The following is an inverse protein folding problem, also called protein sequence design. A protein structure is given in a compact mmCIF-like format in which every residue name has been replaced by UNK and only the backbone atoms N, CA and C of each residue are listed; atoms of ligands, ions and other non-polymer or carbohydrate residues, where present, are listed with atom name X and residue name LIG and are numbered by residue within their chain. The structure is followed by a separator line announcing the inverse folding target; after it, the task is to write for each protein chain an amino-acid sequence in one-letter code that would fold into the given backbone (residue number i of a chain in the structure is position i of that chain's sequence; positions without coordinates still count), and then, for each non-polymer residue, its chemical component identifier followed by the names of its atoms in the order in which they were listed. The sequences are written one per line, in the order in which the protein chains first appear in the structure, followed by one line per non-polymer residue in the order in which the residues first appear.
data_IF_072115994094
#
_entry.id   IF_072115994094
#
_cell.length_a   1.000
_cell.length_b   1.000
_cell.length_c   1.000
_cell.angle_alpha   90.00
_cell.angle_beta   90.00
_cell.angle_gamma   90.00
#
_symmetry.space_group_name_H-M   'P 1'
#
loop_
_entity.id
_entity.type
_entity.pdbx_description
1 polymer ?
#
# COMPACT_ATOMS: atom_id res chain seq x y z
N UNK A 1 -2.28 -0.41 14.60
CA UNK A 1 -3.11 -0.72 16.24
C UNK A 1 -4.45 0.58 16.23
N UNK A 2 -3.21 1.45 16.63
CA UNK A 2 -3.55 2.97 16.40
C UNK A 2 -4.86 3.59 16.06
N UNK A 3 -3.67 3.64 14.38
CA UNK A 3 -5.75 4.05 13.46
C UNK A 3 -6.68 3.51 13.54
N UNK A 4 -6.66 2.23 13.93
CA UNK A 4 -8.18 1.55 14.10
C UNK A 4 -8.82 2.00 15.44
N UNK A 5 -7.60 2.04 16.71
CA UNK A 5 -8.42 2.49 17.78
C UNK A 5 -8.95 3.88 17.93
N UNK A 6 -8.29 4.65 16.95
CA UNK A 6 -8.98 6.07 17.10
C UNK A 6 -10.64 6.64 17.18
N UNK A 7 -11.19 5.95 16.18
CA UNK A 7 -12.61 6.19 16.04
C UNK A 7 -13.38 6.16 17.45
N UNK A 8 -13.02 4.71 17.92
CA UNK A 8 -13.65 4.25 19.22
C UNK A 8 -13.11 5.62 20.68
N UNK A 9 -11.79 5.94 20.23
CA UNK A 9 -11.30 6.79 21.65
C UNK A 9 -12.12 8.02 21.62
N UNK A 10 -12.15 8.45 20.28
CA UNK A 10 -13.03 9.65 19.61
C UNK A 10 -14.73 9.43 19.91
N UNK A 11 -15.35 8.10 19.80
CA UNK A 11 -16.82 8.19 20.10
C UNK A 11 -17.26 7.65 21.69
N UNK A 12 -16.56 6.89 22.11
CA UNK A 12 -17.03 6.39 23.26
C UNK A 12 -16.79 7.50 24.01
N UNK A 13 -16.45 8.62 24.78
CA UNK A 13 -16.34 9.74 25.86
C UNK A 13 -17.79 10.75 25.41
N UNK A 14 -18.07 10.97 24.05
CA UNK A 14 -19.25 11.71 23.70
C UNK A 14 -20.78 10.91 23.64
N UNK A 15 -20.53 9.75 23.83
CA UNK A 15 -21.94 8.66 23.80
C UNK A 15 -22.81 8.44 25.05
N UNK A 16 -23.20 10.26 25.39
CA UNK A 16 -24.14 10.53 26.52
C UNK A 16 -25.60 10.12 26.38
N UNK A 17 -26.08 9.56 25.58
CA UNK A 17 -27.57 9.56 25.03
C UNK A 17 -27.68 8.21 24.74
N UNK A 18 -28.85 7.48 24.93
CA UNK A 18 -28.79 6.21 24.42
C UNK A 18 -29.16 6.34 23.04
N UNK A 19 -29.64 7.63 22.22
CA UNK A 19 -29.51 7.42 20.60
C UNK A 19 -28.43 7.90 20.32
N UNK A 20 -27.24 8.81 20.80
CA UNK A 20 -26.10 8.70 20.37
C UNK A 20 -25.11 7.04 20.37
N UNK A 21 -25.71 7.06 21.76
CA UNK A 21 -24.29 5.57 21.62
C UNK A 21 -25.03 4.46 21.05
N UNK A 22 -26.69 4.34 20.64
CA UNK A 22 -26.84 3.21 19.46
C UNK A 22 -26.49 3.95 18.19
N UNK A 23 -26.18 4.29 17.47
CA UNK A 23 -25.81 5.51 16.12
C UNK A 23 -23.99 5.24 16.37
N UNK A 24 -23.35 5.61 17.28
CA UNK A 24 -21.94 5.30 17.66
C UNK A 24 -21.74 3.96 17.99
N UNK A 25 -22.27 2.88 18.45
CA UNK A 25 -22.21 1.34 18.13
C UNK A 25 -22.26 1.04 16.79
N UNK A 26 -23.20 1.43 15.57
CA UNK A 26 -23.70 1.38 14.68
C UNK A 26 -22.25 1.68 13.67
N UNK A 27 -21.78 2.61 13.71
CA UNK A 27 -20.55 3.07 13.13
C UNK A 27 -19.39 2.70 13.55
N UNK A 28 -19.42 2.34 14.80
CA UNK A 28 -17.34 1.41 15.11
C UNK A 28 -18.09 0.06 14.60
N UNK A 29 -19.17 -0.38 14.79
CA UNK A 29 -18.94 -2.25 14.16
C UNK A 29 -18.83 -1.85 12.49
N UNK A 30 -19.37 -0.59 11.45
CA UNK A 30 -19.27 -0.62 10.54
C UNK A 30 -17.84 -0.26 10.00
N UNK A 31 -17.40 0.20 10.87
CA UNK A 31 -15.77 0.80 10.57
C UNK A 31 -14.82 0.05 10.62
N UNK A 32 -15.49 -1.14 12.23
CA UNK A 32 -14.30 -2.24 12.50
C UNK A 32 -14.55 -3.42 11.25
N UNK A 33 -15.97 -3.74 10.93
CA UNK A 33 -16.05 -4.29 9.99
C UNK A 33 -15.41 -4.07 8.78
N UNK A 34 -15.55 -2.82 8.27
CA UNK A 34 -14.83 -2.79 6.65
C UNK A 34 -13.35 -2.80 7.25
N UNK A 35 -12.60 -2.41 8.35
CA UNK A 35 -11.46 -1.61 8.37
C UNK A 35 -10.64 -3.78 8.42
N UNK A 36 -11.58 -4.76 9.24
CA UNK A 36 -10.75 -5.59 9.27
C UNK A 36 -10.84 -6.75 7.79
N UNK A 37 -12.01 -6.12 7.00
CA UNK A 37 -12.53 -7.24 5.90
C UNK A 37 -10.73 -6.21 4.53
N UNK A 38 -10.77 -5.09 4.83
CA UNK A 38 -9.65 -4.66 4.11
C UNK A 38 -8.23 -5.18 4.52
N UNK A 39 -7.87 -5.57 5.94
CA UNK A 39 -6.77 -5.82 6.31
C UNK A 39 -6.84 -7.54 5.80
N UNK A 40 -7.74 -7.92 5.56
CA UNK A 40 -7.87 -9.68 5.29
C UNK A 40 -7.39 -9.55 3.51
N UNK A 41 -8.31 -8.59 2.95
CA UNK A 41 -8.46 -9.24 1.68
C UNK A 41 -6.63 -8.76 1.30
N UNK A 42 -6.22 -7.56 1.82
CA UNK A 42 -4.57 -7.17 1.65
C UNK A 42 -3.73 -9.27 2.12
N UNK A 43 -4.17 -9.51 3.07
CA UNK A 43 -3.49 -10.49 3.21
C UNK A 43 -3.36 -11.68 2.07
N UNK A 44 -4.76 -11.78 1.76
CA UNK A 44 -5.48 -12.23 0.98
C UNK A 44 -4.67 -12.79 -0.15
N UNK A 45 -4.34 -11.06 -0.69
CA UNK A 45 -3.89 -11.00 -1.93
C UNK A 45 -2.39 -11.06 -2.27
N UNK A 46 -1.68 -11.21 -0.46
CA UNK A 46 -0.48 -11.00 -1.03
C UNK A 46 0.47 -12.26 -1.14
N UNK A 47 -0.09 -13.95 -1.21
CA UNK A 47 0.68 -14.42 -2.10
C UNK A 47 0.76 -14.54 -3.30
N UNK A 48 -0.39 -13.91 -4.04
CA UNK A 48 -0.33 -13.81 -5.31
C UNK A 48 0.40 -12.41 -5.78
N UNK A 49 0.47 -11.54 -5.46
CA UNK A 49 1.81 -10.26 -4.92
C UNK A 49 2.97 -11.12 -5.02
N UNK A 50 3.33 -11.55 -4.46
CA UNK A 50 4.71 -12.10 -3.85
C UNK A 50 5.03 -13.07 -5.09
N UNK A 51 4.14 -13.74 -5.61
CA UNK A 51 4.49 -14.56 -6.97
C UNK A 51 4.96 -14.09 -7.58
N UNK A 52 3.88 -12.64 -8.43
CA UNK A 52 3.84 -12.55 -9.42
C UNK A 52 5.18 -10.86 -9.21
N UNK A 53 5.45 -10.40 -8.12
CA UNK A 53 6.33 -9.50 -7.96
C UNK A 53 7.66 -9.63 -7.27
N UNK A 54 8.08 -10.22 -6.26
CA UNK A 54 8.41 -10.84 -5.55
C UNK A 54 8.82 -9.84 -4.30
N UNK A 55 7.28 -9.40 -3.91
CA UNK A 55 7.54 -8.08 -2.74
C UNK A 55 5.94 -8.54 -2.13
N UNK A 56 5.57 -7.53 -0.86
CA UNK A 56 4.07 -7.25 -0.78
C UNK A 56 3.89 -6.48 -1.50
N UNK A 57 2.40 -6.47 -1.38
CA UNK A 57 1.62 -5.42 -1.66
C UNK A 57 2.04 -4.04 -1.05
N UNK A 58 2.65 -3.35 -1.93
CA UNK A 58 2.89 -1.56 -1.76
C UNK A 58 2.50 -0.63 -2.22
N UNK A 59 3.27 0.20 -3.32
CA UNK A 59 2.49 1.72 -4.17
C UNK A 59 2.38 0.96 -5.16
N UNK A 60 2.63 -0.07 -5.82
CA UNK A 60 2.27 -0.58 -7.24
C UNK A 60 0.91 -1.16 -6.93
N UNK A 61 0.62 -2.42 -5.54
CA UNK A 61 -0.40 -1.89 -5.51
C UNK A 61 -1.52 -1.26 -5.75
N UNK A 62 -1.17 0.12 -5.48
CA UNK A 62 -2.00 1.64 -5.36
C UNK A 62 -2.16 1.93 -6.67
N UNK A 63 -1.11 1.78 -7.60
CA UNK A 63 -1.45 2.47 -8.75
C UNK A 63 -2.05 1.51 -9.84
N UNK A 64 -2.16 0.03 -9.86
CA UNK A 64 -3.48 -0.86 -10.37
C UNK A 64 -4.86 -0.69 -9.86
N UNK A 65 -5.15 0.46 -8.96
CA UNK A 65 -6.13 0.90 -8.50
C UNK A 65 -7.01 1.89 -9.09
N UNK A 66 -5.97 2.46 -9.64
CA UNK A 66 -6.19 3.74 -11.18
C UNK A 66 -7.00 3.17 -12.09
N UNK A 67 -6.39 1.44 -12.60
CA UNK A 67 -7.55 1.27 -13.77
C UNK A 67 -8.25 -0.19 -13.47
N UNK A 68 -9.15 -0.10 -12.59
CA UNK A 68 -10.15 -0.68 -12.16
C UNK A 68 -10.61 -1.91 -13.11
N UNK A 69 -10.96 -1.49 -14.06
CA UNK A 69 -11.43 -2.58 -15.37
C UNK A 69 -10.48 -3.57 -16.05
N UNK A 70 -9.34 -3.03 -16.14
CA UNK A 70 -8.13 -4.29 -16.33
C UNK A 70 -7.89 -4.95 -15.71
N UNK A 71 -7.47 -4.66 -14.58
CA UNK A 71 -7.29 -5.30 -13.35
C UNK A 71 -8.30 -6.34 -13.04
N UNK A 72 -10.01 -5.75 -12.84
CA UNK A 72 -10.65 -6.89 -12.85
C UNK A 72 -10.91 -8.12 -13.94
N UNK A 73 -10.58 -7.32 -15.21
CA UNK A 73 -10.69 -8.01 -16.41
C UNK A 73 -9.60 -9.27 -16.20
N UNK A 74 -8.63 -8.74 -15.51
CA UNK A 74 -7.50 -9.73 -15.53
C UNK A 74 -7.43 -10.95 -14.51
N UNK A 75 -7.77 -10.23 -13.56
CA UNK A 75 -8.34 -10.98 -12.26
C UNK A 75 -9.64 -11.88 -12.51
N UNK A 76 -10.21 -11.85 -13.38
CA UNK A 76 -11.04 -12.65 -13.53
C UNK A 76 -10.91 -13.83 -14.53
N UNK A 77 -9.97 -13.17 -15.54
CA UNK A 77 -9.76 -14.08 -16.31
C UNK A 77 -8.52 -15.39 -15.91
N UNK A 78 -7.60 -14.77 -14.96
CA UNK A 78 -6.43 -15.69 -14.56
C UNK A 78 -6.63 -16.70 -13.32
N UNK A 79 -7.81 -15.65 -12.23
CA UNK A 79 -7.50 -16.04 -10.79
C UNK A 79 -8.45 -16.21 -10.32
N UNK A 80 -9.85 -16.93 -11.36
CA UNK A 80 -11.37 -17.07 -10.48
C UNK A 80 -11.26 -17.76 -9.57
N UNK A 81 -10.70 -18.84 -9.58
CA UNK A 81 -10.72 -19.77 -8.28
C UNK A 81 -10.09 -19.03 -7.05
N UNK A 82 -8.71 -18.21 -6.92
CA UNK A 82 -9.04 -17.34 -5.95
C UNK A 82 -9.63 -16.49 -5.24
N UNK A 83 -9.82 -15.77 -6.77
CA UNK A 83 -11.47 -14.52 -6.14
C UNK A 83 -12.34 -15.21 -5.49
N UNK A 84 -12.81 -16.27 -5.81
CA UNK A 84 -13.85 -17.27 -5.50
C UNK A 84 -13.39 -17.91 -3.75
N UNK A 85 -12.00 -18.35 -3.81
CA UNK A 85 -11.73 -18.55 -2.17
C UNK A 85 -11.85 -17.27 -1.54
N UNK A 86 -11.38 -15.92 -2.26
CA UNK A 86 -11.09 -15.08 -0.95
C UNK A 86 -12.13 -14.32 -0.66
N UNK A 87 -13.57 -14.45 -1.55
CA UNK A 87 -14.60 -14.13 -1.13
C UNK A 87 -15.59 -15.08 0.15
N UNK A 88 -15.21 -16.02 -0.27
CA UNK A 88 -15.78 -17.33 0.81
C UNK A 88 -15.05 -16.76 2.05
N UNK A 89 -14.02 -16.70 2.36
CA UNK A 89 -12.98 -16.27 3.66
C UNK A 89 -13.73 -14.87 4.30
N UNK A 90 -13.47 -13.87 2.81
CA UNK A 90 -14.23 -12.40 3.89
C UNK A 90 -15.58 -12.83 3.98
N UNK A 91 -16.09 -13.38 3.51
CA UNK A 91 -17.73 -13.63 4.02
C UNK A 91 -17.79 -14.57 5.46
N UNK A 92 -17.26 -15.40 5.42
CA UNK A 92 -17.13 -16.18 6.82
C UNK A 92 -16.45 -15.40 7.90
N UNK A 93 -15.39 -15.00 7.63
CA UNK A 93 -14.68 -13.22 8.68
C UNK A 93 -15.54 -12.38 8.93
N UNK A 94 -16.67 -11.73 7.84
CA UNK A 94 -17.21 -10.85 8.00
C UNK A 94 -18.71 -11.18 8.87
N UNK A 95 -18.72 -12.69 8.75
CA UNK A 95 -20.28 -13.11 9.51
C UNK A 95 -19.91 -13.18 11.34
N UNK A 96 -18.40 -14.15 11.29
CA UNK A 96 -17.76 -14.19 12.43
C UNK A 96 -17.81 -12.66 13.58
N UNK A 97 -17.07 -11.57 12.86
CA UNK A 97 -16.88 -10.39 13.29
C UNK A 97 -17.78 -9.26 13.26
N UNK A 98 -18.99 -9.74 12.71
CA UNK A 98 -20.20 -9.53 12.95
C UNK A 98 -21.05 -9.74 14.29
N UNK A 99 -20.92 -11.03 14.86
CA UNK A 99 -21.50 -11.78 15.71
C UNK A 99 -20.62 -11.63 17.06
N UNK A 100 -19.23 -11.49 16.95
CA UNK A 100 -18.23 -11.05 17.92
C UNK A 100 -18.52 -9.18 18.05
N UNK A 101 -18.70 -8.11 17.19
CA UNK A 101 -18.74 -7.18 17.50
C UNK A 101 -20.29 -6.58 17.72
N UNK A 102 -21.05 -7.01 17.74
CA UNK A 102 -22.53 -7.58 18.46
C UNK A 102 -22.84 -7.92 19.97
N UNK A 103 -21.66 -8.69 20.16
CA UNK A 103 -21.68 -9.05 21.57
C UNK A 103 -20.89 -8.03 22.22
N UNK A 104 -19.70 -7.40 22.25
CA UNK A 104 -18.42 -7.22 23.01
C UNK A 104 -18.38 -5.95 22.57
N UNK A 105 -18.88 -4.90 21.65
CA UNK A 105 -19.17 -3.73 21.11
C UNK A 105 -20.62 -2.54 21.82
N UNK A 106 -20.38 -2.46 22.72
CA UNK A 106 -21.36 -1.61 23.61
C UNK A 106 -20.58 -0.69 23.86
N UNK A 107 -21.04 0.90 23.63
CA UNK A 107 -20.82 1.90 24.10
C UNK A 107 -21.34 1.94 25.70
N UNK A 108 -20.83 2.55 26.45
CA UNK A 108 -21.64 2.63 27.71
C UNK A 108 -22.76 3.55 28.05
N UNK A 109 -23.62 3.82 28.05
CA UNK A 109 -24.81 4.69 28.50
C UNK A 109 -25.28 5.56 29.47
N UNK A 110 -24.00 5.03 29.90
CA UNK A 110 -23.91 6.25 31.29
C UNK A 110 -23.17 7.28 31.13
N UNK A 111 -23.83 8.97 30.88
CA UNK A 111 -23.71 10.05 31.12
C UNK A 111 -22.41 10.59 31.34
N UNK A 112 -20.68 10.64 30.73
CA UNK A 112 -20.04 10.79 31.53
C UNK A 112 -19.86 12.54 31.52
N UNK A 113 -18.83 13.39 32.55
CA UNK A 113 -18.98 14.97 32.80
C UNK A 113 -18.40 15.11 31.63
N UNK A 114 -19.02 15.69 30.87
CA UNK A 114 -18.19 16.99 29.54
C UNK A 114 -16.91 17.14 29.60
N UNK A 115 -16.71 17.92 30.98
CA UNK A 115 -15.15 18.22 31.32
C UNK A 115 -14.24 16.72 31.64
N UNK A 116 -14.58 15.06 31.98
CA UNK A 116 -14.06 14.12 31.90
C UNK A 116 -14.10 13.66 30.70
N UNK A 117 -14.95 13.80 29.86
CA UNK A 117 -14.91 13.50 28.28
C UNK A 117 -14.09 14.52 27.81
N UNK A 118 -13.70 15.68 28.05
CA UNK A 118 -12.40 16.72 26.91
C UNK A 118 -11.13 16.21 27.66
N UNK A 119 -11.12 16.10 29.11
CA UNK A 119 -9.60 15.60 29.14
C UNK A 119 -9.04 14.31 29.19
N UNK A 120 -10.11 13.18 29.03
CA UNK A 120 -9.56 11.88 28.84
C UNK A 120 -9.47 11.44 27.62
N UNK A 121 -10.23 11.56 26.49
CA UNK A 121 -9.68 11.64 25.21
C UNK A 121 -8.80 12.22 25.08
N UNK A 122 -8.01 13.36 24.80
CA UNK A 122 -6.82 13.40 24.66
C UNK A 122 -5.88 12.58 25.14
N UNK A 123 -6.28 12.47 27.02
CA UNK A 123 -4.86 11.74 27.21
C UNK A 123 -4.88 10.30 26.71
N UNK A 124 -6.02 9.45 26.41
CA UNK A 124 -6.19 8.05 25.73
C UNK A 124 -5.72 8.20 24.09
N UNK A 125 -6.09 9.54 23.58
CA UNK A 125 -5.41 9.53 22.57
C UNK A 125 -3.61 9.54 22.28
N UNK A 126 -3.08 9.74 23.40
CA UNK A 126 -1.81 10.13 23.83
C UNK A 126 -0.93 9.23 23.77
N UNK A 127 -1.77 8.45 25.25
CA UNK A 127 -1.17 6.76 25.57
C UNK A 127 -1.91 6.09 24.81
N UNK A 128 -2.48 6.21 23.58
CA UNK A 128 -2.58 4.75 22.65
C UNK A 128 -1.39 5.38 21.43
N UNK A 129 -0.71 6.31 21.43
CA UNK A 129 0.03 6.65 20.56
C UNK A 129 1.31 6.27 20.55
N UNK A 130 1.64 6.09 22.26
CA UNK A 130 3.45 5.92 22.80
C UNK A 130 3.50 4.74 22.57
N UNK A 131 2.81 3.72 22.29
CA UNK A 131 3.35 2.71 22.36
C UNK A 131 3.46 1.90 20.62
N UNK A 132 3.16 2.72 19.56
CA UNK A 132 2.85 3.06 18.54
C UNK A 132 4.38 3.62 18.07
N UNK A 133 4.87 4.56 18.72
CA UNK A 133 6.31 4.89 18.56
C UNK A 133 7.38 4.44 18.98
N UNK A 134 7.42 2.98 19.51
CA UNK A 134 8.49 1.59 19.48
C UNK A 134 9.71 2.41 20.35
N UNK A 135 10.38 3.15 20.01
CA UNK A 135 11.23 3.69 20.38
C UNK A 135 10.70 6.44 20.85
N UNK A 136 11.42 6.40 21.62
CA UNK A 136 11.63 7.88 21.40
C UNK A 136 12.09 8.91 20.42
N UNK A 137 12.50 8.17 19.55
CA UNK A 137 13.48 9.19 18.19
C UNK A 137 12.69 9.67 17.27
N UNK A 138 13.47 10.43 16.67
CA UNK A 138 12.59 11.16 15.91
C UNK A 138 11.86 10.69 14.66
N UNK A 139 12.53 9.43 14.12
CA UNK A 139 12.33 8.79 13.36
C UNK A 139 10.55 7.93 13.75
N UNK A 140 9.69 7.80 12.52
CA UNK A 140 8.81 7.18 12.50
C UNK A 140 9.11 5.90 12.30
N UNK A 141 8.48 4.40 12.29
CA UNK A 141 8.71 3.31 11.91
C UNK A 141 8.45 3.40 10.45
N UNK A 142 9.57 3.08 9.65
CA UNK A 142 9.98 2.63 8.29
C UNK A 142 10.49 0.96 8.32
N UNK A 143 9.72 0.92 7.14
CA UNK A 143 10.36 -0.78 6.71
C UNK A 143 11.59 -1.07 6.54
N UNK A 144 12.60 -0.21 6.52
CA UNK A 144 14.28 -0.77 7.01
C UNK A 144 14.67 -0.79 8.56
N UNK A 145 13.63 -0.80 8.93
CA UNK A 145 13.53 -1.72 10.49
C UNK A 145 13.12 -2.92 10.67
N UNK A 146 12.62 -3.56 9.41
CA UNK A 146 12.49 -4.85 9.41
C UNK A 146 13.39 -5.40 8.46
N UNK A 147 14.68 -4.53 8.11
CA UNK A 147 15.98 -5.08 7.44
C UNK A 147 16.73 -6.16 8.35
N UNK A 148 16.19 -7.22 8.67
CA UNK A 148 17.08 -8.41 9.11
C UNK A 148 17.88 -9.20 8.49
N UNK A 149 17.87 -9.28 7.03
CA UNK A 149 18.56 -10.20 6.73
C UNK A 149 18.91 -9.18 5.08
N UNK A 150 19.83 -10.15 4.50
CA UNK A 150 20.59 -9.65 3.23
C UNK A 150 19.58 -10.07 2.22
N UNK A 151 18.96 -10.71 2.64
CA UNK A 151 17.46 -11.32 1.50
C UNK A 151 16.42 -10.12 1.53
N UNK A 152 16.08 -9.54 0.16
CA UNK A 152 14.64 -8.34 0.61
C UNK A 152 13.45 -8.92 0.51
N UNK A 153 13.26 -10.19 0.15
CA UNK A 153 11.90 -11.22 0.19
C UNK A 153 11.94 -11.08 1.88
N UNK A 154 12.74 -11.94 2.51
CA UNK A 154 12.85 -11.90 4.12
C UNK A 154 12.47 -10.72 5.26
N UNK A 155 13.09 -9.62 4.39
CA UNK A 155 12.75 -8.47 5.13
C UNK A 155 11.33 -7.87 4.81
N UNK A 156 10.41 -8.33 3.25
CA UNK A 156 9.38 -7.70 3.54
C UNK A 156 8.26 -9.00 4.12
N UNK A 157 8.71 -10.06 4.08
CA UNK A 157 7.74 -11.21 4.89
C UNK A 157 7.98 -10.80 6.28
N UNK A 158 8.73 -9.88 7.14
CA UNK A 158 8.96 -9.34 8.32
C UNK A 158 7.36 -7.79 8.55
N UNK A 159 7.35 -7.95 7.51
CA UNK A 159 6.11 -6.34 7.37
C UNK A 159 4.68 -6.71 7.09
N UNK A 160 3.88 -6.10 7.58
CA UNK A 160 2.47 -7.15 7.11
C UNK A 160 1.92 -6.18 5.87
N UNK A 161 0.80 -6.59 4.98
CA UNK A 161 0.94 -5.96 3.84
C UNK A 161 -0.21 -4.63 3.73
N UNK A 162 -1.16 -4.51 4.95
CA UNK A 162 -2.02 -3.26 5.58
C UNK A 162 -0.65 -1.49 5.74
N UNK A 163 0.61 -2.27 6.08
CA UNK A 163 1.64 -1.20 7.19
C UNK A 163 2.24 -1.09 5.65
N UNK A 164 2.50 -2.03 4.72
CA UNK A 164 3.28 -1.69 3.19
C UNK A 164 2.37 -0.90 2.63
N UNK A 165 1.05 -0.94 2.43
CA UNK A 165 0.15 -0.56 1.44
C UNK A 165 0.22 1.50 1.71
N UNK A 166 0.26 1.10 3.23
CA UNK A 166 0.06 2.26 3.87
C UNK A 166 1.19 3.19 3.81
N UNK A 167 2.41 2.94 3.79
CA UNK A 167 3.29 3.00 4.17
C UNK A 167 3.99 3.74 2.57
N UNK A 168 3.41 3.31 1.72
CA UNK A 168 3.32 3.16 -0.45
C UNK A 168 2.77 4.86 -0.43
N UNK A 169 1.28 4.97 0.19
CA UNK A 169 0.59 5.42 0.08
C UNK A 169 1.25 7.15 0.69
N UNK A 170 1.79 6.89 1.58
CA UNK A 170 2.27 8.16 1.69
C UNK A 170 3.96 8.71 1.36
N UNK A 171 4.49 8.01 0.43
CA UNK A 171 5.69 8.38 -0.62
C UNK A 171 5.21 8.84 -1.91
N UNK A 172 4.47 7.95 -2.03
CA UNK A 172 3.37 8.57 -3.62
C UNK A 172 2.84 10.41 -2.83
N UNK A 173 2.59 10.81 -2.01
CA UNK A 173 2.05 11.75 -1.63
C UNK A 173 3.05 12.67 -1.77
N UNK A 174 4.45 12.34 -1.17
CA UNK A 174 5.38 12.84 -0.96
C UNK A 174 6.85 13.38 -2.45
N UNK A 175 6.04 12.57 -3.13
CA UNK A 175 6.93 12.48 -5.15
C UNK A 175 6.45 13.86 -5.10
N UNK A 176 7.30 15.05 -5.64
CA UNK A 176 6.97 15.97 -6.06
C UNK A 176 5.74 15.83 -7.51
N UNK A 177 4.98 16.59 -7.61
CA UNK A 177 4.33 16.77 -9.11
C UNK A 177 4.78 17.31 -10.24
N UNK A 178 5.35 16.10 -10.89
CA UNK A 178 6.27 16.09 -12.01
C UNK A 178 7.77 15.31 -12.09
N UNK A 179 7.55 14.50 -10.76
CA UNK A 179 9.05 13.86 -11.02
C UNK A 179 9.79 14.44 -10.71
N UNK A 180 11.21 14.03 -10.92
CA UNK A 180 12.48 14.59 -11.09
C UNK A 180 12.91 15.26 -11.94
N UNK A 181 12.90 16.47 -12.02
CA UNK A 181 12.97 17.41 -12.55
C UNK A 181 14.38 17.60 -12.85
N UNK A 182 14.57 16.35 -13.90
CA UNK A 182 15.90 16.39 -14.75
C UNK A 182 16.11 17.91 -15.60
N UNK A 183 17.64 18.39 -15.79
CA UNK A 183 17.29 20.16 -15.99
C UNK A 183 16.71 20.02 -17.90
N UNK A 184 16.12 21.13 -18.35
CA UNK A 184 15.63 20.82 -19.61
C UNK A 184 17.03 20.85 -20.61
N UNK A 185 16.83 20.29 -21.99
CA UNK A 185 17.86 20.01 -22.05
C UNK A 185 17.12 20.37 -24.13
N UNK A 186 17.65 21.07 -25.04
CA UNK A 186 17.11 21.12 -26.00
C UNK A 186 16.71 19.63 -26.58
N UNK A 187 16.04 19.04 -27.45
CA UNK A 187 16.13 18.07 -28.00
C UNK A 187 17.14 17.67 -28.99
N UNK A 188 17.61 18.61 -30.00
CA UNK A 188 18.64 18.11 -30.52
C UNK A 188 19.64 18.06 -29.98
N UNK A 189 20.05 18.58 -29.07
CA UNK A 189 21.28 18.45 -28.07
C UNK A 189 21.22 17.09 -27.47
N UNK A 190 19.66 17.08 -26.98
CA UNK A 190 20.19 15.56 -26.17
C UNK A 190 20.15 14.49 -27.33
N UNK A 191 19.67 14.61 -28.36
CA UNK A 191 19.85 13.83 -29.43
C UNK A 191 21.43 13.36 -29.78
N UNK A 192 21.82 14.28 -29.82
CA UNK A 192 23.58 14.83 -30.57
C UNK A 192 23.82 14.00 -29.00
N UNK A 193 23.69 14.04 -27.77
CA UNK A 193 24.06 13.35 -26.52
C UNK A 193 24.28 11.66 -26.77
N UNK A 194 23.12 11.70 -27.09
CA UNK A 194 22.59 10.00 -27.21
C UNK A 194 23.45 9.48 -28.28
N UNK A 195 23.03 10.14 -29.34
CA UNK A 195 23.80 9.33 -30.56
C UNK A 195 25.72 9.06 -30.60
N UNK A 196 26.21 10.32 -29.90
CA UNK A 196 27.43 10.20 -29.27
C UNK A 196 27.59 8.83 -28.44
N UNK A 197 26.81 8.84 -27.55
CA UNK A 197 26.98 8.16 -26.44
C UNK A 197 26.73 6.23 -27.07
N UNK A 198 26.02 6.39 -28.18
CA UNK A 198 25.82 4.70 -29.04
C UNK A 198 27.53 4.44 -29.49
N UNK A 199 28.56 5.01 -29.87
CA UNK A 199 29.34 5.05 -30.39
C UNK A 199 29.02 4.61 -31.75
N UNK A 200 27.78 4.81 -32.27
CA UNK A 200 27.59 4.36 -33.51
C UNK A 200 28.38 5.37 -34.48
N UNK A 201 28.65 5.28 -35.97
CA UNK A 201 29.11 6.49 -37.44
C UNK A 201 27.15 6.88 -37.15
N UNK A 202 27.14 8.09 -37.75
CA UNK A 202 26.45 8.91 -38.31
C UNK A 202 25.69 8.15 -38.98
N UNK A 203 26.62 7.90 -40.43
CA UNK A 203 26.04 6.87 -41.45
C UNK A 203 25.23 5.40 -41.52
N UNK A 204 25.74 5.05 -40.51
CA UNK A 204 24.62 3.78 -39.61
C UNK A 204 23.23 3.86 -39.19
N UNK A 205 22.84 5.28 -38.81
CA UNK A 205 21.32 6.19 -38.95
C UNK A 205 20.43 5.94 -40.11
N UNK A 206 19.56 5.58 -39.96
CA UNK A 206 18.71 4.65 -40.90
C UNK A 206 17.40 5.40 -41.21
N UNK A 207 16.77 6.20 -39.87
CA UNK A 207 15.49 6.93 -39.91
C UNK A 207 15.98 8.42 -39.11
N UNK A 208 14.95 9.65 -39.60
CA UNK A 208 14.58 10.65 -39.19
C UNK A 208 13.60 10.49 -38.22
N UNK A 209 12.52 10.00 -38.36
CA UNK A 209 11.42 9.47 -37.68
C UNK A 209 11.21 8.97 -35.75
N UNK A 210 13.19 7.89 -36.43
CA UNK A 210 13.18 7.10 -35.37
C UNK A 210 15.02 7.73 -35.19
N UNK A 211 15.04 8.79 -34.78
CA UNK A 211 16.44 9.17 -34.34
C UNK A 211 17.51 8.05 -33.92
N UNK A 212 17.22 7.34 -33.02
CA UNK A 212 18.04 6.17 -33.07
C UNK A 212 17.85 5.13 -33.60
N UNK A 213 17.46 4.78 -34.29
CA UNK A 213 17.34 3.67 -35.01
C UNK A 213 18.65 3.63 -36.08
N UNK A 214 19.39 2.66 -36.06
CA UNK A 214 20.63 2.07 -36.49
C UNK A 214 20.94 0.64 -37.10
N UNK A 215 21.65 0.87 -38.30
CA UNK A 215 21.91 -0.89 -38.54
C UNK A 215 23.63 -1.08 -37.96
N UNK A 216 23.40 -2.57 -37.24
CA UNK A 216 24.16 -2.70 -36.47
C UNK A 216 24.78 -4.42 -37.35
N UNK A 217 25.84 -4.00 -37.51
CA UNK A 217 26.84 -5.36 -38.49
C UNK A 217 26.55 -6.69 -37.18
N UNK A 218 26.58 -7.33 -37.47
CA UNK A 218 27.10 -8.79 -36.64
C UNK A 218 28.54 -8.85 -36.59
N UNK A 219 28.91 -8.39 -35.18
CA UNK A 219 30.52 -8.83 -35.08
C UNK A 219 30.58 -10.51 -35.19
N UNK A 220 31.73 -10.98 -36.36
CA UNK A 220 31.82 -12.54 -35.85
C UNK A 220 32.50 -13.01 -35.10
N UNK A 221 32.28 -12.37 -33.96
CA UNK A 221 33.55 -12.40 -32.84
C UNK A 221 33.19 -13.44 -31.36
N UNK A 222 31.79 -13.75 -31.88
CA UNK A 222 31.58 -14.99 -30.83
C UNK A 222 31.63 -16.43 -31.76
N UNK A 223 32.68 -17.35 -32.00
CA UNK A 223 32.19 -18.83 -32.17
C UNK A 223 31.65 -19.13 -31.00
N UNK A 224 30.30 -19.89 -31.88
CA UNK A 224 29.62 -21.04 -30.79
C UNK A 224 30.46 -21.72 -30.26
N UNK A 225 30.50 -21.88 -28.98
CA UNK A 225 30.98 -23.38 -28.59
C UNK A 225 30.75 -24.20 -28.79
N UNK A 226 31.51 -25.43 -29.43
CA UNK A 226 30.99 -26.42 -30.48
C UNK A 226 30.63 -27.18 -29.45
N UNK A 227 29.34 -28.23 -28.88
CA UNK A 227 29.57 -28.56 -28.46
C UNK A 227 30.24 -30.37 -28.42
#
# INVERSE_FOLDING_TARGET
GFLLAVPALLLVPFATTSVMARHGNRLLRAYFTATFIGVVFLELATPSFINQYDARPNELFLEYLVYPKEVASTLLAGYSYQIIGALLVIALVTLGLRRVLSRSLELPQRPMHLLAAVLLTPALLVLSFVPMRSRFHHRAVNPSMAAISTDLMANDLALNSTYSVLYGLTETRHEPEGGFRYGSMPSAEALERVRAGMQIAPAHFTDDDIPTLHRQQATRRYSRPKN
#
